data_IF_476667362867
#
_entry.id   IF_476667362867
#
_cell.length_a   1.000
_cell.length_b   1.000
_cell.length_c   1.000
_cell.angle_alpha   90.00
_cell.angle_beta   90.00
_cell.angle_gamma   90.00
#
_symmetry.space_group_name_H-M   'P 1'
#
loop_
_entity.id
_entity.type
_entity.pdbx_description
1 polymer ?
#
# COMPACT_ATOMS: atom_id res chain seq x y z
N UNK A 1 11.14 -5.24 22.43
CA UNK A 1 9.76 -5.30 21.74
C UNK A 1 9.51 -4.02 21.43
N UNK A 2 9.78 -3.54 20.21
CA UNK A 2 9.70 -2.38 19.15
C UNK A 2 7.92 -2.67 19.32
N UNK A 3 7.77 -1.32 19.90
CA UNK A 3 6.06 -1.03 20.62
C UNK A 3 5.67 -0.92 19.21
N UNK A 4 4.71 -0.84 19.09
CA UNK A 4 3.36 -0.83 17.49
C UNK A 4 3.33 0.76 17.61
N UNK A 5 3.69 1.00 16.49
CA UNK A 5 3.35 3.03 16.17
C UNK A 5 2.29 3.26 15.96
N UNK A 6 1.80 3.60 16.67
CA UNK A 6 0.01 3.89 16.46
C UNK A 6 -0.61 4.62 15.34
N UNK A 7 0.70 5.67 14.94
CA UNK A 7 0.59 7.06 14.31
C UNK A 7 0.69 6.63 12.75
N UNK A 8 1.63 5.63 12.32
CA UNK A 8 2.02 4.98 11.22
C UNK A 8 0.47 3.88 10.83
N UNK A 9 -0.31 3.34 11.78
CA UNK A 9 -1.54 2.44 11.46
C UNK A 9 -2.38 3.12 11.15
N UNK A 10 -2.05 4.13 11.71
CA UNK A 10 -3.86 5.73 11.24
C UNK A 10 -3.30 6.04 10.13
N UNK A 11 -2.11 6.41 9.28
CA UNK A 11 -2.14 7.14 8.27
C UNK A 11 -1.85 5.66 7.15
N UNK A 12 -1.66 4.61 6.98
CA UNK A 12 -2.32 2.96 6.67
C UNK A 12 -3.46 3.05 6.51
N UNK A 13 -4.34 3.49 7.65
CA UNK A 13 -5.88 3.36 7.25
C UNK A 13 -6.28 4.20 5.83
N UNK A 14 -6.00 5.61 6.37
CA UNK A 14 -6.38 6.77 5.70
C UNK A 14 -5.88 6.65 4.00
N UNK A 15 -4.56 5.79 3.79
CA UNK A 15 -4.33 5.68 2.28
C UNK A 15 -4.80 4.59 1.93
N UNK A 16 -4.98 3.49 2.89
CA UNK A 16 -5.76 2.21 2.13
C UNK A 16 -7.07 2.77 1.64
N UNK A 17 -7.89 3.31 2.04
CA UNK A 17 -9.52 4.11 1.84
C UNK A 17 -9.31 5.05 0.59
N UNK A 18 -8.09 5.83 0.64
CA UNK A 18 -7.49 6.60 -0.70
C UNK A 18 -7.74 5.55 -1.69
N UNK A 19 -6.90 4.90 -1.84
CA UNK A 19 -6.91 3.93 -2.56
C UNK A 19 -7.86 2.98 -2.84
N UNK A 20 -8.78 2.67 -1.87
CA UNK A 20 -10.28 1.87 -2.27
C UNK A 20 -10.80 2.95 -3.34
N UNK A 21 -10.85 4.24 -2.81
CA UNK A 21 -12.12 5.35 -3.17
C UNK A 21 -11.74 5.48 -4.65
N UNK A 22 -10.23 6.04 -5.02
CA UNK A 22 -10.16 6.05 -6.11
C UNK A 22 -9.63 4.85 -7.41
N UNK A 23 -10.19 3.37 -6.86
CA UNK A 23 -10.20 2.17 -7.78
C UNK A 23 -11.73 1.82 -7.74
N UNK A 24 -12.63 2.60 -7.11
CA UNK A 24 -13.67 2.82 -7.43
C UNK A 24 -13.88 3.17 -8.72
N UNK A 25 -14.39 2.82 -10.15
CA UNK A 25 -13.74 3.28 -11.77
C UNK A 25 -14.43 4.64 -11.64
N UNK A 26 -15.42 4.50 -11.49
CA UNK A 26 -16.64 5.81 -11.30
C UNK A 26 -16.33 7.39 -11.10
N UNK A 27 -16.13 6.66 -9.68
CA UNK A 27 -15.37 8.15 -8.93
C UNK A 27 -14.05 8.19 -9.26
N UNK A 28 -13.11 7.23 -9.98
CA UNK A 28 -11.93 7.66 -10.44
C UNK A 28 -12.11 8.14 -11.90
N UNK A 29 -13.13 8.37 -12.33
CA UNK A 29 -13.24 8.63 -13.51
C UNK A 29 -14.12 9.96 -13.79
N UNK A 30 -15.16 10.34 -12.57
CA UNK A 30 -15.64 11.42 -12.42
C UNK A 30 -14.77 12.87 -11.88
N UNK A 31 -13.31 12.14 -10.92
CA UNK A 31 -12.35 13.28 -10.23
C UNK A 31 -11.11 13.21 -10.35
N UNK A 32 -11.05 12.96 -12.27
CA UNK A 32 -9.36 12.73 -12.29
C UNK A 32 -8.39 13.67 -11.53
N UNK A 33 -8.29 14.60 -11.22
CA UNK A 33 -7.44 15.63 -10.63
C UNK A 33 -7.30 15.30 -9.18
N UNK A 34 -8.61 15.35 -8.32
CA UNK A 34 -8.43 14.50 -7.08
C UNK A 34 -7.55 13.23 -7.05
N UNK A 35 -8.04 12.50 -7.91
CA UNK A 35 -7.44 10.96 -8.27
C UNK A 35 -5.81 11.25 -8.45
N UNK A 36 -5.47 12.43 -9.28
CA UNK A 36 -3.94 12.57 -9.70
C UNK A 36 -3.43 12.74 -8.34
N UNK A 37 -4.00 13.75 -7.62
CA UNK A 37 -3.71 14.35 -6.34
C UNK A 37 -3.43 12.82 -4.90
N UNK A 38 -3.89 12.56 -5.05
CA UNK A 38 -3.52 11.11 -4.20
C UNK A 38 -2.80 10.28 -4.85
N UNK A 39 -2.75 9.62 -6.18
CA UNK A 39 -1.84 8.75 -6.57
C UNK A 39 -0.79 9.30 -6.51
N UNK A 40 -0.30 11.05 -6.41
CA UNK A 40 1.07 11.79 -6.27
C UNK A 40 1.70 11.24 -4.64
N UNK A 41 1.08 10.39 -4.05
CA UNK A 41 1.56 10.23 -2.36
C UNK A 41 1.23 9.08 -1.90
N UNK A 42 -0.17 8.67 -1.84
CA UNK A 42 -0.83 7.59 -1.21
C UNK A 42 0.14 6.42 -1.02
N UNK A 43 0.51 6.04 -2.10
CA UNK A 43 1.53 4.29 -2.53
C UNK A 43 2.90 4.71 -1.65
N UNK A 44 3.38 6.14 -2.57
CA UNK A 44 4.56 6.79 -1.97
C UNK A 44 5.04 6.61 -0.31
N UNK A 45 4.25 7.28 0.44
CA UNK A 45 3.73 7.15 1.63
C UNK A 45 3.78 5.55 2.14
N UNK A 46 3.06 4.62 1.96
CA UNK A 46 3.18 3.35 2.06
C UNK A 46 4.48 2.93 1.96
N UNK A 47 5.25 2.77 0.80
CA UNK A 47 6.76 2.39 0.42
C UNK A 47 7.61 3.00 1.61
N UNK A 48 7.20 4.36 1.94
CA UNK A 48 8.02 4.83 3.17
C UNK A 48 7.68 4.23 3.79
N UNK A 49 6.84 3.81 4.47
CA UNK A 49 6.58 3.14 6.17
C UNK A 49 6.87 2.07 5.77
N UNK A 50 7.07 1.22 4.72
CA UNK A 50 7.11 -0.15 4.67
C UNK A 50 9.12 0.22 4.78
N UNK A 51 9.62 0.74 4.10
CA UNK A 51 10.90 0.77 4.37
C UNK A 51 11.32 0.94 6.11
N UNK A 52 10.57 1.87 6.45
CA UNK A 52 11.19 2.11 7.66
C UNK A 52 10.70 0.97 8.72
N UNK A 53 9.62 0.28 8.67
CA UNK A 53 9.35 -0.32 9.35
C UNK A 53 9.88 -1.56 9.56
N UNK A 54 10.62 -2.29 7.78
CA UNK A 54 11.33 -3.38 7.71
C UNK A 54 12.73 -3.35 9.12
N UNK A 55 13.17 -4.94 9.42
CA UNK A 55 14.01 -5.09 10.38
C UNK A 55 14.77 -5.79 9.75
N UNK A 56 15.82 -5.35 9.43
CA UNK A 56 16.99 -6.26 8.85
C UNK A 56 17.73 -7.03 9.88
N UNK A 57 17.81 -6.94 11.08
CA UNK A 57 18.26 -8.00 12.72
C UNK A 57 17.08 -9.26 12.83
N UNK A 58 16.50 -9.38 11.93
CA UNK A 58 15.72 -10.74 12.08
C UNK A 58 16.49 -11.74 11.24
N UNK A 59 16.10 -13.02 12.04
CA UNK A 59 17.39 -14.10 11.68
C UNK A 59 16.38 -14.69 9.86
N UNK A 60 17.55 -14.77 8.76
CA UNK A 60 17.53 -15.09 7.88
C UNK A 60 15.86 -16.42 7.31
N UNK A 61 15.79 -17.25 8.12
CA UNK A 61 14.69 -18.07 8.32
C UNK A 61 13.59 -17.43 8.91
N UNK A 62 13.30 -16.02 9.26
CA UNK A 62 12.49 -15.26 9.90
C UNK A 62 12.46 -14.29 8.39
N UNK A 63 13.20 -13.96 8.03
CA UNK A 63 12.77 -13.01 6.61
C UNK A 63 12.20 -13.62 6.05
N UNK A 64 13.07 -14.83 5.08
CA UNK A 64 12.34 -15.37 4.36
C UNK A 64 11.23 -16.23 4.21
N UNK A 65 10.61 -16.69 5.86
CA UNK A 65 9.28 -16.91 5.77
C UNK A 65 8.49 -15.98 5.83
N UNK A 66 8.89 -14.49 6.18
CA UNK A 66 8.27 -13.40 6.27
C UNK A 66 7.60 -13.08 4.89
N UNK A 67 8.72 -12.81 4.00
CA UNK A 67 8.65 -12.57 2.53
C UNK A 67 7.63 -13.61 1.73
N UNK A 68 8.07 -14.92 2.05
CA UNK A 68 7.07 -16.02 1.25
C UNK A 68 5.43 -15.84 1.73
N UNK A 69 5.23 -15.37 3.17
CA UNK A 69 3.94 -15.08 3.09
C UNK A 69 2.89 -13.98 2.92
N UNK A 70 3.93 -12.99 2.09
CA UNK A 70 3.53 -11.63 1.32
C UNK A 70 3.59 -12.50 -0.32
N UNK A 71 4.40 -13.00 -0.57
CA UNK A 71 4.57 -13.44 -1.94
C UNK A 71 3.87 -14.69 -2.06
N UNK A 72 2.89 -15.62 -1.27
CA UNK A 72 1.95 -16.86 -1.84
C UNK A 72 0.74 -15.95 -1.99
N UNK A 73 0.07 -14.97 -0.80
CA UNK A 73 -1.36 -14.65 -1.28
C UNK A 73 -1.03 -13.66 -2.54
N UNK A 74 0.18 -13.04 -2.45
CA UNK A 74 0.35 -11.91 -3.80
C UNK A 74 0.16 -13.09 -4.77
N UNK A 75 1.00 -13.93 -5.22
CA UNK A 75 0.85 -14.64 -6.58
C UNK A 75 -0.53 -15.41 -6.66
N UNK A 76 -1.52 -15.53 -5.38
CA UNK A 76 -2.19 -16.10 -6.06
C UNK A 76 -3.34 -14.95 -6.22
N UNK A 77 -3.86 -13.73 -5.72
CA UNK A 77 -4.68 -12.88 -6.06
C UNK A 77 -4.13 -12.48 -7.53
N UNK A 78 -2.65 -12.31 -7.84
CA UNK A 78 -2.50 -11.80 -9.38
C UNK A 78 -3.41 -13.07 -10.32
N UNK A 79 -2.73 -13.84 -9.79
CA UNK A 79 -3.04 -15.37 -11.04
C UNK A 79 -4.64 -15.36 -11.28
N UNK A 80 -5.53 -15.21 -9.52
CA UNK A 80 -6.78 -14.79 -10.05
C UNK A 80 -7.35 -13.32 -11.03
N UNK A 81 -6.62 -12.31 -10.24
CA UNK A 81 -7.26 -11.31 -11.40
C UNK A 81 -6.38 -11.06 -12.78
N UNK A 82 -5.44 -11.99 -13.24
CA UNK A 82 -5.19 -12.22 -14.67
C UNK A 82 -6.23 -13.14 -15.35
N UNK A 83 -6.79 -13.61 -14.54
CA UNK A 83 -7.73 -14.57 -15.37
C UNK A 83 -9.04 -13.76 -15.07
N UNK A 84 -9.56 -13.41 -14.19
CA UNK A 84 -10.62 -12.62 -14.27
C UNK A 84 -10.37 -11.67 -15.36
N UNK A 85 -9.17 -10.74 -15.55
CA UNK A 85 -8.90 -9.74 -16.47
C UNK A 85 -9.69 -10.69 -18.26
N UNK A 86 -9.16 -11.60 -18.36
CA UNK A 86 -9.34 -12.43 -20.13
C UNK A 86 -11.30 -12.83 -19.64
N UNK A 87 -11.46 -12.82 -18.74
CA UNK A 87 -13.01 -12.77 -18.61
C UNK A 87 -13.88 -11.70 -18.86
N UNK A 88 -13.44 -10.98 -17.62
CA UNK A 88 -14.31 -9.72 -17.10
C UNK A 88 -13.98 -8.33 -17.89
N UNK A 89 -14.79 -7.49 -18.12
CA UNK A 89 -14.16 -6.17 -18.98
C UNK A 89 -13.44 -5.55 -18.32
N UNK A 90 -12.06 -5.11 -17.80
CA UNK A 90 -11.39 -4.48 -16.87
C UNK A 90 -10.52 -3.66 -17.93
N UNK A 91 -9.86 -2.55 -17.19
CA UNK A 91 -9.02 -1.67 -18.12
C UNK A 91 -8.10 -2.03 -18.79
N UNK A 92 -7.61 -3.11 -17.67
CA UNK A 92 -5.97 -3.80 -18.35
C UNK A 92 -6.38 -5.30 -18.71
N UNK A 93 -6.73 -5.90 -19.85
CA UNK A 93 -7.38 -6.86 -20.48
C UNK A 93 -6.35 -8.17 -21.12
N UNK A 94 -6.15 -9.50 -21.03
CA UNK A 94 -5.20 -10.39 -21.39
C UNK A 94 -6.02 -10.95 -22.60
N UNK A 95 -5.46 -11.35 -23.65
CA UNK A 95 -6.22 -11.91 -25.00
C UNK A 95 -5.51 -13.11 -24.82
N UNK A 96 -5.01 -13.55 -24.86
CA UNK A 96 -4.61 -14.78 -24.59
C UNK A 96 -4.25 -15.73 -22.88
N UNK A 97 -4.68 -16.33 -22.24
CA UNK A 97 -4.69 -16.71 -20.93
C UNK A 97 -3.38 -18.20 -21.23
N UNK A 98 -2.16 -18.07 -20.81
CA UNK A 98 -1.25 -19.10 -21.20
C UNK A 98 -0.77 -19.05 -19.19
N UNK A 99 -0.31 -20.03 -19.36
CA UNK A 99 1.02 -20.23 -18.10
C UNK A 99 2.17 -19.97 -18.00
N UNK A 100 2.80 -19.21 -19.13
CA UNK A 100 3.44 -18.29 -19.28
C UNK A 100 2.87 -17.14 -19.15
N UNK A 101 1.82 -16.26 -19.67
CA UNK A 101 1.44 -15.11 -19.50
C UNK A 101 0.88 -14.85 -17.95
N UNK A 102 0.73 -16.19 -16.94
CA UNK A 102 0.62 -15.72 -15.79
C UNK A 102 2.26 -15.99 -14.70
N UNK A 103 2.87 -16.84 -15.19
CA UNK A 103 4.48 -16.69 -14.67
C UNK A 103 4.77 -15.39 -15.03
N UNK A 104 4.91 -14.50 -16.32
CA UNK A 104 5.41 -13.27 -16.63
C UNK A 104 4.70 -12.15 -16.04
N UNK A 105 2.88 -11.87 -15.86
CA UNK A 105 2.34 -11.35 -14.74
C UNK A 105 2.68 -11.73 -13.33
N UNK A 106 2.93 -12.06 -13.02
CA UNK A 106 3.40 -12.82 -11.54
C UNK A 106 4.57 -12.33 -11.17
N UNK A 107 5.69 -12.54 -12.00
CA UNK A 107 7.39 -12.03 -11.35
C UNK A 107 8.19 -11.07 -11.89
N UNK A 108 7.34 -10.46 -13.43
CA UNK A 108 8.14 -9.64 -14.09
C UNK A 108 6.70 -8.09 -13.94
N UNK A 109 5.71 -8.50 -14.74
CA UNK A 109 4.79 -7.31 -15.10
C UNK A 109 3.56 -7.27 -14.31
N UNK A 110 3.31 -7.32 -13.04
CA UNK A 110 2.09 -7.68 -12.23
C UNK A 110 1.04 -6.50 -12.69
N UNK A 111 -0.06 -7.20 -12.64
CA UNK A 111 -1.20 -6.23 -13.21
C UNK A 111 -2.03 -5.77 -12.34
N UNK A 112 -2.83 -4.82 -12.23
CA UNK A 112 -3.94 -4.27 -11.57
C UNK A 112 -3.27 -3.35 -10.10
N UNK A 113 -3.40 -3.53 -8.62
CA UNK A 113 -3.28 -3.10 -7.65
C UNK A 113 -2.61 -3.76 -7.11
N UNK A 114 -1.93 -5.41 -7.44
CA UNK A 114 -0.56 -5.91 -7.05
C UNK A 114 0.57 -5.82 -7.31
N UNK A 115 0.63 -4.74 -8.22
CA UNK A 115 2.15 -4.22 -8.33
C UNK A 115 3.11 -3.66 -7.33
N UNK A 116 1.75 -3.53 -6.19
CA UNK A 116 2.46 -3.08 -5.02
C UNK A 116 3.37 -3.66 -4.19
N UNK A 117 2.48 -5.04 -4.14
CA UNK A 117 2.89 -5.85 -3.23
C UNK A 117 4.41 -6.61 -3.98
N UNK A 118 4.58 -6.38 -5.50
CA UNK A 118 5.48 -7.16 -6.12
C UNK A 118 6.72 -6.53 -5.62
N UNK A 119 6.46 -5.20 -6.00
CA UNK A 119 7.55 -4.17 -5.55
C UNK A 119 7.95 -4.14 -4.08
N UNK A 120 7.08 -4.33 -3.35
CA UNK A 120 7.53 -4.56 -1.70
C UNK A 120 8.13 -5.75 -1.33
N UNK A 121 8.06 -6.72 -1.87
CA UNK A 121 8.58 -8.11 -2.07
C UNK A 121 10.44 -8.05 -2.56
N UNK A 122 10.40 -7.34 -3.73
CA UNK A 122 11.67 -6.79 -4.54
C UNK A 122 12.31 -5.63 -3.39
N UNK A 123 11.65 -4.89 -2.79
CA UNK A 123 12.64 -4.09 -2.37
C UNK A 123 12.51 -4.47 -0.74
N UNK A 124 12.19 -5.29 0.07
CA UNK A 124 12.61 -5.76 1.34
C UNK A 124 14.35 -7.05 0.89
N UNK A 125 13.17 -8.02 -0.16
CA UNK A 125 14.42 -8.86 -0.16
C UNK A 125 15.79 -8.63 -0.78
N UNK A 126 15.78 -7.45 -1.30
CA UNK A 126 17.27 -6.45 -1.96
C UNK A 126 17.53 -6.22 -0.51
N UNK A 127 16.65 -5.37 -0.16
CA UNK A 127 17.00 -4.62 1.32
C UNK A 127 17.79 -5.55 2.58
N UNK A 128 16.94 -6.80 2.93
CA UNK A 128 17.71 -7.76 3.48
C UNK A 128 18.93 -8.81 2.90
N UNK A 129 19.12 -8.63 1.17
CA UNK A 129 20.16 -9.64 0.45
C UNK A 129 21.62 -8.59 0.83
N UNK A 130 21.34 -7.27 0.25
CA UNK A 130 22.41 -6.88 0.17
C UNK A 130 22.96 -6.21 1.82
N UNK A 131 22.73 -6.17 2.72
CA UNK A 131 22.69 -6.02 4.21
C UNK A 131 23.09 -6.88 5.19
N UNK A 132 23.08 -7.94 4.34
CA UNK A 132 23.59 -9.20 4.96
C UNK A 132 24.58 -9.70 4.53
N UNK A 133 24.71 -9.76 2.98
CA UNK A 133 26.27 -10.07 2.84
C UNK A 133 27.29 -8.96 2.69
N UNK A 134 26.72 -7.51 3.10
CA UNK A 134 28.03 -6.58 3.01
C UNK A 134 27.85 -6.26 4.74
N UNK A 135 27.83 -7.15 5.45
CA UNK A 135 27.36 -6.42 6.98
C UNK A 135 28.48 -6.28 7.42
N UNK A 136 29.59 -6.49 7.37
CA UNK A 136 30.75 -5.69 7.83
C UNK A 136 31.19 -4.18 7.03
N UNK A 137 30.49 -4.14 6.23
CA UNK A 137 30.63 -2.77 5.42
C UNK A 137 30.15 -1.39 6.19
N UNK A 138 30.72 -0.58 5.98
CA UNK A 138 29.55 1.21 6.97
C UNK A 138 28.41 0.99 6.24
N UNK A 139 27.45 1.47 7.10
CA UNK A 139 26.28 1.42 6.69
C UNK A 139 25.91 2.78 5.58
N UNK A 140 26.58 3.55 5.33
CA UNK A 140 26.99 4.44 4.22
C UNK A 140 26.87 4.12 2.89
N UNK A 141 27.96 3.06 2.99
CA UNK A 141 28.04 2.07 1.71
C UNK A 141 26.90 0.81 1.06
N UNK A 142 26.63 0.29 2.36
CA UNK A 142 25.87 -0.64 2.28
C UNK A 142 24.52 0.03 1.43
N UNK A 143 23.86 1.42 2.19
CA UNK A 143 22.97 2.17 1.67
C UNK A 143 22.95 2.44 0.30
N UNK A 144 24.20 3.04 -0.20
CA UNK A 144 24.78 3.21 -1.60
C UNK A 144 24.14 2.33 -2.37
N UNK A 145 25.17 0.81 -2.06
CA UNK A 145 24.93 -0.30 -2.91
C UNK A 145 23.49 -1.11 -2.95
N UNK A 146 22.57 -0.61 -2.07
CA UNK A 146 20.54 -0.91 -2.39
C UNK A 146 20.71 -0.04 -2.96
N UNK A 147 20.73 1.40 -3.15
CA UNK A 147 20.35 1.99 -4.14
C UNK A 147 20.62 1.44 -5.38
N UNK A 148 21.53 1.40 -6.02
CA UNK A 148 22.15 1.21 -6.92
C UNK A 148 21.52 -0.71 -7.34
N UNK A 149 21.51 -1.13 -6.65
CA UNK A 149 20.78 -2.18 -6.87
C UNK A 149 19.72 -2.04 -7.23
N UNK A 150 18.35 -1.35 -6.32
CA UNK A 150 17.31 -0.99 -6.49
C UNK A 150 17.30 -0.48 -8.30
N UNK A 151 18.27 0.48 -8.65
CA UNK A 151 18.07 1.24 -9.66
C UNK A 151 18.56 0.18 -11.10
N UNK A 152 19.28 -0.88 -10.88
CA UNK A 152 19.41 -1.64 -11.78
C UNK A 152 18.23 -2.65 -12.08
N UNK A 153 17.09 -2.63 -10.86
CA UNK A 153 16.15 -3.70 -11.18
C UNK A 153 14.63 -2.48 -11.51
N UNK A 154 15.24 -1.35 -12.10
CA UNK A 154 14.44 -0.48 -12.39
C UNK A 154 14.42 -0.43 -13.96
N UNK A 155 15.93 -0.74 -14.21
CA UNK A 155 16.47 -0.57 -15.58
C UNK A 155 15.48 -1.86 -16.23
N UNK A 156 16.44 -2.88 -15.46
CA UNK A 156 15.38 -4.05 -15.87
C UNK A 156 13.58 -4.66 -15.71
N UNK A 157 13.01 -3.26 -15.29
CA UNK A 157 11.91 -3.09 -15.35
C UNK A 157 10.93 -3.96 -14.51
N UNK A 158 11.72 -4.62 -13.56
CA UNK A 158 11.20 -5.36 -12.06
C UNK A 158 10.13 -4.38 -11.62
N UNK A 159 10.66 -3.45 -11.36
CA UNK A 159 10.23 -2.13 -10.41
C UNK A 159 10.32 -0.81 -10.87
N UNK A 160 9.43 0.30 -10.84
CA UNK A 160 9.75 1.73 -11.02
C UNK A 160 11.08 2.53 -9.88
N UNK A 161 11.91 3.17 -10.59
CA UNK A 161 12.89 3.87 -9.90
C UNK A 161 11.93 4.75 -8.57
N UNK A 162 10.75 5.30 -8.99
CA UNK A 162 10.70 6.22 -8.31
C UNK A 162 9.64 5.57 -7.04
N UNK A 163 9.04 4.40 -7.26
CA UNK A 163 8.72 3.42 -5.90
C UNK A 163 9.89 3.21 -5.19
N UNK A 164 11.05 2.96 -5.69
CA UNK A 164 12.46 2.63 -4.94
C UNK A 164 12.92 3.76 -4.24
N UNK A 165 12.96 4.74 -4.56
CA UNK A 165 13.29 5.98 -3.73
C UNK A 165 12.83 5.94 -2.78
N UNK A 166 10.94 6.14 -2.74
CA UNK A 166 10.60 5.96 -1.51
C UNK A 166 10.47 4.88 -0.22
N UNK A 167 10.88 3.54 -0.96
CA UNK A 167 11.52 2.59 0.15
C UNK A 167 12.62 2.80 0.63
N UNK A 168 13.20 3.61 -0.05
CA UNK A 168 14.97 3.97 -0.12
C UNK A 168 15.23 4.89 0.93
N UNK A 169 13.77 6.21 0.90
CA UNK A 169 13.72 7.32 1.92
C UNK A 169 13.15 6.58 3.51
N UNK A 170 12.47 5.63 3.29
CA UNK A 170 12.04 4.82 4.66
C UNK A 170 13.35 3.90 5.49
N UNK A 171 13.88 3.12 4.45
CA UNK A 171 15.20 2.87 4.74
C UNK A 171 16.07 3.81 5.42
N UNK A 172 16.16 4.92 4.84
CA UNK A 172 17.32 6.24 5.17
C UNK A 172 16.54 6.32 6.55
N UNK A 173 15.62 6.64 6.96
CA UNK A 173 14.97 6.99 8.17
C UNK A 173 15.38 6.15 9.36
N UNK A 174 14.90 4.71 8.71
CA UNK A 174 14.84 3.68 9.69
C UNK A 174 16.37 3.47 10.05
N UNK A 175 17.34 3.78 9.06
CA UNK A 175 19.57 3.27 9.59
C UNK A 175 19.48 4.49 10.32
N UNK A 176 19.00 5.61 10.29
CA UNK A 176 19.49 7.27 10.85
C UNK A 176 19.33 6.76 12.27
N UNK A 177 18.00 5.81 12.47
CA UNK A 177 17.72 5.71 13.89
C UNK A 177 17.04 6.49 14.70
N UNK A 178 16.18 7.94 13.48
CA UNK A 178 15.67 8.78 14.15
C UNK A 178 14.08 8.08 14.01
N UNK A 179 13.09 8.28 14.77
CA UNK A 179 11.67 8.12 14.95
C UNK A 179 11.22 9.07 13.34
N UNK A 180 10.51 7.92 12.76
CA UNK A 180 9.62 8.78 11.54
C UNK A 180 8.98 9.93 12.28
N UNK A 181 7.91 9.86 12.93
CA UNK A 181 7.54 11.03 13.64
C UNK A 181 8.40 12.69 13.81
N UNK A 182 9.16 12.26 13.79
CA UNK A 182 10.39 13.29 14.28
C UNK A 182 10.79 13.91 12.81
N UNK A 183 11.04 12.92 11.73
CA UNK A 183 11.60 13.43 10.49
C UNK A 183 10.05 13.92 9.81
N UNK A 184 8.97 13.70 10.20
CA UNK A 184 7.75 14.06 9.70
C UNK A 184 6.55 15.03 10.81
N UNK A 185 7.19 15.76 11.08
CA UNK A 185 6.99 16.73 12.25
C UNK A 185 5.22 17.02 11.97
N UNK A 186 4.19 16.18 12.79
CA UNK A 186 3.00 16.78 13.01
C UNK A 186 2.68 18.40 12.55
N UNK A 187 1.71 19.09 11.62
CA UNK A 187 2.49 20.50 11.28
C UNK A 187 0.73 20.49 10.43
N UNK A 188 -0.45 21.66 11.15
CA UNK A 188 -1.35 22.01 10.19
C UNK A 188 -1.00 22.54 8.98
N UNK A 189 -0.08 24.20 9.66
CA UNK A 189 0.96 24.62 8.81
C UNK A 189 0.99 24.06 7.16
N UNK A 190 1.35 22.48 6.72
CA UNK A 190 1.62 21.95 6.00
C UNK A 190 0.35 22.09 4.67
N UNK A 191 -0.71 22.38 5.56
CA UNK A 191 -2.13 22.72 4.24
C UNK A 191 -1.90 23.53 3.53
N UNK A 192 -0.97 25.06 3.53
CA UNK A 192 -0.87 25.99 3.15
C UNK A 192 0.56 25.63 1.89
N UNK A 193 1.40 25.39 1.91
CA UNK A 193 2.29 24.47 1.03
C UNK A 193 1.45 23.84 0.19
N UNK A 194 1.17 22.47 0.75
CA UNK A 194 0.15 21.54 -0.27
C UNK A 194 -0.27 21.72 -0.90
N UNK A 195 -1.76 22.50 -0.49
CA UNK A 195 -2.76 23.58 -1.34
C UNK A 195 -1.90 24.01 -2.29
N UNK A 196 -0.96 24.97 -2.49
CA UNK A 196 0.00 25.54 -3.28
C UNK A 196 0.66 24.60 -4.51
N UNK A 197 0.98 23.46 -3.80
CA UNK A 197 1.81 22.40 -4.71
C UNK A 197 1.10 21.94 -5.49
N UNK A 198 -0.82 21.71 -4.88
CA UNK A 198 -1.23 20.70 -5.78
C UNK A 198 -2.23 22.09 -6.64
N UNK A 199 -2.27 23.04 -6.73
CA UNK A 199 -2.94 23.92 -7.41
C UNK A 199 -2.26 23.74 -9.33
N UNK A 200 -0.92 23.12 -9.78
CA UNK A 200 -0.26 22.82 -10.72
C UNK A 200 -0.02 21.28 -10.82
N UNK A 201 -0.63 21.04 -11.79
CA UNK A 201 -1.05 19.85 -12.25
C UNK A 201 0.26 19.03 -12.09
N UNK A 202 1.25 19.92 -12.77
CA UNK A 202 2.81 19.70 -13.02
C UNK A 202 3.75 18.69 -12.35
N UNK A 203 3.02 19.54 -10.80
CA UNK A 203 3.61 18.89 -9.59
C UNK A 203 3.05 17.48 -9.13
N UNK A 204 1.64 17.25 -9.78
CA UNK A 204 1.04 15.88 -9.42
C UNK A 204 1.88 14.61 -9.65
N UNK A 205 3.50 14.67 -9.86
CA UNK A 205 4.23 13.49 -10.36
C UNK A 205 5.11 13.34 -9.24
N UNK A 206 4.92 12.07 -8.54
CA UNK A 206 5.42 11.36 -7.48
C UNK A 206 7.04 11.16 -7.81
N UNK A 207 7.38 11.11 -8.84
CA UNK A 207 9.14 10.86 -9.56
C UNK A 207 9.56 12.45 -9.64
N UNK A 208 9.09 13.49 -9.21
CA UNK A 208 9.75 14.38 -8.92
C UNK A 208 10.11 14.98 -7.38
N UNK A 209 10.74 16.03 -7.51
CA UNK A 209 10.56 17.06 -5.87
C UNK A 209 9.32 17.00 -5.38
N UNK A 210 8.48 17.92 -6.45
CA UNK A 210 7.56 18.09 -5.58
C UNK A 210 6.60 16.86 -5.46
N UNK A 211 6.58 15.85 -6.33
CA UNK A 211 5.65 14.76 -5.51
C UNK A 211 6.09 14.53 -4.48
N UNK A 212 7.40 14.52 -3.93
CA UNK A 212 7.90 13.77 -2.79
C UNK A 212 7.95 15.37 -1.82
N UNK A 213 7.96 16.60 -2.19
CA UNK A 213 7.31 17.55 -0.78
C UNK A 213 5.48 17.18 -0.66
N UNK A 214 5.05 16.97 -2.05
CA UNK A 214 3.53 16.93 -1.97
C UNK A 214 3.65 15.73 -0.13
N UNK A 215 4.48 14.61 -0.60
CA UNK A 215 3.85 13.21 0.01
C UNK A 215 4.93 13.56 1.72
N UNK A 216 5.35 14.36 2.17
CA UNK A 216 6.02 14.93 3.06
C UNK A 216 4.65 15.54 3.76
N UNK A 217 4.48 16.75 3.35
CA UNK A 217 3.14 17.50 3.83
C UNK A 217 1.88 16.71 4.33
N UNK A 218 1.63 16.05 3.19
CA UNK A 218 0.62 15.03 3.31
C UNK A 218 0.65 14.31 4.29
N UNK A 219 1.94 13.75 4.61
CA UNK A 219 2.10 12.90 5.87
C UNK A 219 2.25 13.54 7.07
N UNK A 220 2.86 15.08 7.34
CA UNK A 220 2.88 15.81 8.09
C UNK A 220 1.09 16.87 8.79
N UNK A 221 0.34 16.41 7.56
CA UNK A 221 -0.91 17.26 8.07
C UNK A 221 -1.74 16.08 9.13
N UNK A 222 -1.66 14.75 8.19
CA UNK A 222 -2.16 13.28 8.90
C UNK A 222 -1.72 13.34 10.02
N UNK A 223 -0.35 13.43 10.52
CA UNK A 223 0.05 13.44 11.58
C UNK A 223 -0.40 14.21 12.74
N UNK A 224 -0.69 15.26 12.59
CA UNK A 224 -1.08 16.60 13.11
C UNK A 224 -3.11 16.11 13.47
N UNK A 225 -3.47 15.87 12.55
CA UNK A 225 -4.43 15.64 12.46
C UNK A 225 -5.04 14.46 13.67
N UNK A 226 -4.12 13.37 13.70
CA UNK A 226 -4.09 11.89 14.29
C UNK A 226 -4.84 12.43 15.71
N UNK A 227 -3.97 13.45 16.28
CA UNK A 227 -3.80 13.86 17.72
C UNK A 227 -5.32 14.67 18.36
N UNK A 228 -6.30 15.07 17.49
CA UNK A 228 -7.09 15.59 17.26
C UNK A 228 -8.38 14.73 17.52
N UNK A 229 -8.21 13.50 16.55
CA UNK A 229 -9.54 12.74 16.28
C UNK A 229 -9.95 12.18 18.01
N UNK A 230 -11.19 11.67 18.01
CA UNK A 230 -12.18 11.10 18.88
C UNK A 230 -11.49 9.95 19.22
N UNK A 231 -11.39 9.11 20.28
CA UNK A 231 -10.87 7.92 20.81
C UNK A 231 -11.24 6.77 20.09
N UNK A 232 -12.87 6.80 19.26
CA UNK A 232 -13.91 5.71 18.58
C UNK A 232 -13.30 5.89 16.95
N UNK A 233 -12.39 6.87 16.83
CA UNK A 233 -12.12 6.88 15.26
C UNK A 233 -10.81 6.50 15.41
N UNK A 234 -9.88 6.80 16.14
CA UNK A 234 -8.80 6.48 16.42
C UNK A 234 -8.92 4.73 16.37
N UNK A 235 -9.16 4.33 16.75
CA UNK A 235 -9.59 2.95 17.56
C UNK A 235 -9.85 2.02 16.01
N UNK A 236 -10.84 2.35 15.35
CA UNK A 236 -11.25 2.02 14.21
C UNK A 236 -10.48 1.77 12.99
N UNK A 237 -9.73 3.58 13.18
CA UNK A 237 -8.28 3.65 12.09
C UNK A 237 -7.04 3.01 12.51
N UNK A 238 -7.08 2.56 13.51
CA UNK A 238 -6.12 1.57 13.69
C UNK A 238 -6.40 0.21 13.60
N UNK A 239 -7.54 -0.15 13.77
CA UNK A 239 -7.78 -1.42 13.18
C UNK A 239 -8.06 -1.71 11.98
N UNK A 240 -8.53 -1.04 10.93
CA UNK A 240 -7.98 -0.87 9.56
C UNK A 240 -6.78 -1.14 9.18
N UNK A 241 -5.85 0.10 9.76
CA UNK A 241 -4.21 0.46 9.32
C UNK A 241 -3.55 -0.84 9.58
N UNK A 242 -3.54 -1.49 10.63
CA UNK A 242 -2.83 -3.02 11.15
C UNK A 242 -3.65 -4.06 10.48
N UNK A 243 -4.67 -3.82 9.87
CA UNK A 243 -5.36 -5.12 8.07
C UNK A 243 -5.00 -4.47 7.06
N UNK A 244 -4.12 -3.49 6.69
CA UNK A 244 -4.09 -3.33 5.41
C UNK A 244 -3.68 -3.87 4.25
N UNK A 245 -2.94 -5.28 4.37
CA UNK A 245 -2.84 -6.02 3.99
C UNK A 245 -4.04 -7.05 3.39
N UNK A 246 -4.89 -7.45 4.15
CA UNK A 246 -5.82 -7.61 3.62
C UNK A 246 -7.38 -7.29 2.85
N UNK A 247 -7.21 -5.74 3.32
CA UNK A 247 -7.67 -5.06 2.63
C UNK A 247 -6.99 -5.00 0.99
N UNK A 248 -6.06 -4.85 1.02
CA UNK A 248 -5.27 -4.68 -0.41
C UNK A 248 -5.46 -5.85 -1.30
N UNK A 249 -5.30 -7.02 -0.81
CA UNK A 249 -5.53 -8.30 -1.23
C UNK A 249 -7.11 -8.62 -1.99
N UNK A 250 -7.95 -8.44 -1.12
CA UNK A 250 -9.31 -8.73 -1.62
C UNK A 250 -10.21 -7.49 -2.06
N UNK A 251 -9.74 -6.35 -2.06
CA UNK A 251 -10.08 -4.72 -2.15
C UNK A 251 -10.29 -4.99 -4.10
N UNK A 252 -9.59 -5.51 -5.00
CA UNK A 252 -10.27 -5.56 -5.98
C UNK A 252 -11.28 -6.05 -6.87
N UNK A 253 -11.82 -7.29 -5.58
CA UNK A 253 -12.81 -8.05 -5.90
C UNK A 253 -13.99 -7.34 -5.60
N UNK A 254 -14.50 -6.72 -4.59
CA UNK A 254 -15.16 -5.84 -3.58
C UNK A 254 -15.58 -4.67 -4.92
N UNK A 255 -14.56 -3.90 -5.10
CA UNK A 255 -14.74 -2.40 -6.19
C UNK A 255 -15.11 -3.26 -7.18
N UNK A 256 -14.67 -4.53 -8.10
CA UNK A 256 -16.06 -4.50 -9.39
C UNK A 256 -17.56 -5.08 -8.78
N UNK A 257 -17.23 -5.97 -7.90
CA UNK A 257 -18.57 -6.07 -7.78
C UNK A 257 -19.74 -4.72 -7.11
N UNK A 258 -19.47 -3.76 -6.93
CA UNK A 258 -19.69 -2.49 -6.52
C UNK A 258 -20.00 -1.60 -7.73
N UNK A 259 -19.95 -2.04 -8.76
CA UNK A 259 -20.39 -1.85 -10.31
C UNK A 259 -21.67 -2.17 -10.17
N UNK A 260 -22.08 -3.45 -9.82
CA UNK A 260 -23.84 -3.91 -10.07
C UNK A 260 -24.56 -3.19 -9.73
N UNK A 261 -24.50 -2.54 -8.10
CA UNK A 261 -25.36 -1.36 -7.76
C UNK A 261 -25.06 0.03 -8.21
N UNK A 262 -24.24 0.43 -9.07
CA UNK A 262 -23.99 1.85 -9.14
C UNK A 262 -25.33 2.67 -9.59
N UNK A 263 -26.19 1.78 -10.64
CA UNK A 263 -27.09 2.14 -11.05
C UNK A 263 -28.41 2.92 -9.92
N UNK A 264 -28.05 1.79 -8.64
CA UNK A 264 -29.27 2.66 -7.49
C UNK A 264 -28.57 4.16 -7.32
N UNK A 265 -28.00 4.79 -7.56
CA UNK A 265 -27.26 5.75 -6.75
C UNK A 265 -27.60 6.70 -8.29
N UNK A 266 -28.39 6.70 -9.35
CA UNK A 266 -28.12 7.47 -10.18
C UNK A 266 -29.10 9.01 -9.69
N UNK A 267 -29.18 9.02 -8.64
CA UNK A 267 -30.16 10.17 -8.49
C UNK A 267 -28.50 11.18 -7.60
N UNK A 268 -27.90 10.39 -7.76
CA UNK A 268 -26.53 11.44 -6.95
C UNK A 268 -25.46 11.79 -8.11
N UNK A 269 -25.86 12.61 -8.30
CA UNK A 269 -24.89 13.02 -9.47
C UNK A 269 -23.59 13.31 -9.36
N UNK A 270 -22.62 13.67 -7.70
CA UNK A 270 -21.71 13.84 -7.06
C UNK A 270 -21.26 12.58 -7.21
N UNK A 271 -21.85 11.31 -7.53
CA UNK A 271 -21.27 10.36 -6.42
C UNK A 271 -21.14 10.01 -5.21
N UNK A 272 -21.08 10.85 -4.55
CA UNK A 272 -20.32 10.91 -3.11
C UNK A 272 -21.37 9.46 -2.11
N UNK A 273 -22.26 9.70 -2.35
CA UNK A 273 -23.40 8.42 -1.53
C UNK A 273 -22.97 6.97 -2.24
N UNK A 274 -22.65 6.56 -3.56
CA UNK A 274 -22.39 6.02 -3.89
C UNK A 274 -20.88 5.25 -3.39
N UNK A 275 -20.14 6.48 -2.93
CA UNK A 275 -18.77 6.39 -2.68
C UNK A 275 -18.05 6.08 -1.46
N UNK A 276 -19.27 6.39 -0.57
CA UNK A 276 -19.58 6.45 0.79
C UNK A 276 -19.97 4.85 1.26
N UNK A 277 -21.23 4.43 0.55
CA UNK A 277 -21.42 3.70 0.76
C UNK A 277 -20.80 1.97 0.38
N UNK A 278 -19.25 2.29 -1.19
CA UNK A 278 -18.91 1.56 -1.19
C UNK A 278 -17.64 1.01 -0.67
N UNK A 279 -17.39 2.35 -0.22
CA UNK A 279 -15.71 2.04 0.78
C UNK A 279 -16.23 1.35 2.03
N UNK A 280 -17.33 1.27 2.94
CA UNK A 280 -17.89 0.42 3.66
C UNK A 280 -17.95 -0.63 3.04
N UNK A 281 -18.98 -1.36 2.28
CA UNK A 281 -19.08 -1.95 1.23
C UNK A 281 -17.80 -3.10 0.99
N UNK A 282 -16.87 -2.63 0.94
CA UNK A 282 -15.63 -3.20 0.09
C UNK A 282 -14.47 -3.31 1.76
N UNK A 283 -14.73 -2.33 2.87
CA UNK A 283 -13.92 -2.86 3.72
C UNK A 283 -14.52 -4.13 4.47
N UNK A 284 -15.91 -4.05 4.52
CA UNK A 284 -16.68 -5.28 5.15
C UNK A 284 -16.59 -6.21 4.46
N UNK A 285 -16.58 -6.36 3.03
CA UNK A 285 -16.31 -7.43 2.48
C UNK A 285 -15.52 -8.02 2.51
N UNK A 286 -14.03 -7.19 2.14
CA UNK A 286 -12.89 -7.62 2.65
C UNK A 286 -12.70 -8.41 4.42
N UNK A 287 -13.15 -7.66 5.05
CA UNK A 287 -13.10 -8.25 6.62
C UNK A 287 -14.07 -9.97 6.71
N UNK A 288 -15.15 -9.69 6.24
CA UNK A 288 -15.92 -10.76 6.07
C UNK A 288 -15.30 -12.10 5.11
N UNK A 289 -14.74 -11.64 4.10
CA UNK A 289 -14.28 -12.82 3.51
C UNK A 289 -13.16 -13.74 4.02
N UNK A 290 -12.25 -12.42 5.17
CA UNK A 290 -10.81 -12.88 5.81
C UNK A 290 -11.31 -13.86 6.86
N UNK A 291 -12.39 -13.78 8.10
CA UNK A 291 -13.63 -13.99 8.28
C UNK A 291 -13.83 -15.42 7.87
N UNK A 292 -14.31 -15.43 6.89
CA UNK A 292 -14.70 -17.16 6.30
C UNK A 292 -13.24 -17.84 6.34
N UNK A 293 -12.70 -17.18 5.64
CA UNK A 293 -10.83 -17.96 5.55
C UNK A 293 -10.61 -18.40 6.53
N UNK A 294 -10.75 -17.48 7.40
CA UNK A 294 -10.22 -17.99 9.38
C UNK A 294 -10.90 -18.77 9.76
N UNK A 295 -12.29 -19.71 9.07
CA UNK A 295 -13.15 -20.49 9.81
C UNK A 295 -13.15 -21.07 9.06
N UNK A 296 -12.94 -21.40 7.88
CA UNK A 296 -12.13 -22.37 7.15
C UNK A 296 -10.91 -23.29 7.10
N UNK A 297 -10.12 -22.26 8.03
CA UNK A 297 -8.78 -22.73 8.46
C UNK A 297 -8.08 -22.72 7.66
N UNK A 298 -8.03 -22.13 6.34
CA UNK A 298 -7.60 -21.64 4.91
C UNK A 298 -6.43 -20.79 5.40
N UNK A 299 -6.30 -19.72 6.50
CA UNK A 299 -5.18 -18.78 7.11
C UNK A 299 -3.99 -19.30 6.99
N UNK A 300 -3.53 -20.51 7.96
CA UNK A 300 -2.40 -20.81 7.90
C UNK A 300 -1.79 -20.94 6.49
N UNK A 301 -2.44 -21.31 5.35
CA UNK A 301 -2.08 -21.95 4.19
C UNK A 301 -1.92 -20.80 3.61
N UNK A 302 -2.50 -19.48 3.59
CA UNK A 302 -2.98 -18.09 2.86
C UNK A 302 -1.54 -17.14 3.33
N UNK A 303 -1.79 -17.12 4.81
CA UNK A 303 -0.95 -16.16 5.20
C UNK A 303 0.06 -16.86 6.38
N UNK A 304 0.31 -17.88 6.49
CA UNK A 304 1.31 -18.33 7.35
C UNK A 304 0.68 -18.50 9.25
N UNK A 305 -0.80 -17.25 8.96
CA UNK A 305 -1.10 -17.17 10.68
C UNK A 305 -2.24 -18.09 11.11
N UNK A 306 -2.96 -18.52 12.20
CA UNK A 306 -3.58 -18.91 12.55
C UNK A 306 -4.79 -18.33 11.87
N UNK A 307 -4.89 -17.15 12.16
CA UNK A 307 -5.91 -16.30 12.30
C UNK A 307 -5.33 -15.11 11.20
N UNK A 308 -5.98 -14.30 10.25
CA UNK A 308 -5.37 -13.10 9.52
C UNK A 308 -6.20 -11.51 10.09
N UNK A 309 -7.07 -12.04 10.84
CA UNK A 309 -8.18 -11.12 11.57
C UNK A 309 -7.77 -11.05 13.13
N UNK A 310 -7.06 -10.19 13.55
CA UNK A 310 -7.10 -10.19 14.99
C UNK A 310 -8.31 -9.66 15.59
N UNK A 311 -8.48 -10.24 16.91
CA UNK A 311 -9.71 -9.68 17.22
C UNK A 311 -9.88 -8.15 17.42
N UNK A 312 -10.97 -7.83 17.46
CA UNK A 312 -11.33 -5.97 17.70
C UNK A 312 -10.80 -5.47 19.08
N UNK A 313 -9.85 -4.98 19.44
CA UNK A 313 -10.05 -4.35 20.67
C UNK A 313 -11.25 -3.91 21.16
N UNK A 314 -11.40 -4.45 22.23
CA UNK A 314 -12.24 -4.07 23.62
C UNK A 314 -12.16 -2.40 23.73
N UNK A 315 -13.58 -2.06 24.17
CA UNK A 315 -13.39 -0.84 24.80
C UNK A 315 -12.69 -0.61 26.16
N UNK A 316 -11.75 0.18 26.34
CA UNK A 316 -11.23 0.76 27.29
C UNK A 316 -12.65 1.38 28.13
#
# INVERSE_FOLDING_TARGET
MNSRIKELDFLKCVFIILMIIFHLVYIGDSYPYAKQVVYTFHMSAFLIISGYLNNINKETKAVGRSLLWIFIPYVIMEAGYVVMSAVLPVREKVDELSAGVLLYKALIAPMGPYWYLHTLILCNASYFLIYKVTDKWKGIIRFIILGIFLYILSELRLLTFANAIYFLAGVAIRQSGLPIIRVFQPSFLSVVPLVILCCFPENLNRGTLAGVAITYLVISLLLATYTYLPEKVKRLSLYIGSNTLVILLFSPVFTILSKAYLPLFAFDATGICFMIVSVIFVICGCFGMTYVLDRLHISPYFLGKKRMLPPYPPAD
#
